data_IF_248519508298
#
_entry.id   IF_248519508298
#
_cell.length_a   1.000
_cell.length_b   1.000
_cell.length_c   1.000
_cell.angle_alpha   90.00
_cell.angle_beta   90.00
_cell.angle_gamma   90.00
#
_symmetry.space_group_name_H-M   'P 1'
#
loop_
_entity.id
_entity.type
_entity.pdbx_description
1 polymer ?
#
# COMPACT_ATOMS: atom_id res chain seq x y z
N UNK A 1 -13.41 -19.87 -1.01
CA UNK A 1 -12.59 -18.36 -0.67
C UNK A 1 -13.02 -17.47 0.13
N UNK A 2 -11.75 -16.49 0.77
CA UNK A 2 -12.66 -15.54 1.47
C UNK A 2 -11.60 -14.44 1.14
N UNK A 3 -12.33 -12.91 0.88
CA UNK A 3 -11.97 -11.92 0.97
C UNK A 3 -10.93 -11.55 2.07
N UNK A 4 -10.36 -10.43 1.58
CA UNK A 4 -8.93 -9.80 3.06
C UNK A 4 -10.06 -8.63 3.14
N UNK A 5 -9.97 -9.33 4.78
CA UNK A 5 -10.67 -7.86 5.96
C UNK A 5 -10.59 -6.94 5.55
N UNK A 6 -11.61 -5.70 5.66
CA UNK A 6 -11.24 -4.02 5.36
C UNK A 6 -10.93 -3.49 6.76
N UNK A 7 -10.01 -2.56 6.53
CA UNK A 7 -9.85 -1.97 8.16
C UNK A 7 -10.13 -0.53 7.66
N UNK A 8 -10.71 -0.29 8.99
CA UNK A 8 -11.17 1.26 9.20
C UNK A 8 -10.36 1.81 10.59
N UNK A 9 -9.66 3.15 10.29
CA UNK A 9 -9.01 3.74 11.68
C UNK A 9 -9.36 5.18 11.51
N UNK A 10 -9.63 5.47 12.86
CA UNK A 10 -9.86 6.76 13.16
C UNK A 10 -9.63 7.05 14.28
N UNK A 11 -8.34 8.42 13.72
CA UNK A 11 -7.38 8.63 14.63
C UNK A 11 -7.16 10.46 14.83
N UNK A 12 -6.45 10.78 15.70
CA UNK A 12 -5.78 12.23 15.20
C UNK A 12 -4.92 12.10 14.75
N UNK A 13 -4.03 11.00 15.05
CA UNK A 13 -2.69 10.72 14.40
C UNK A 13 -2.30 9.73 13.95
N UNK A 14 -1.73 9.40 12.60
CA UNK A 14 -1.25 7.92 12.36
C UNK A 14 0.11 7.94 11.77
N UNK A 15 1.24 7.03 12.60
CA UNK A 15 2.77 6.97 12.25
C UNK A 15 2.71 5.95 12.15
N UNK A 16 3.57 5.27 11.03
CA UNK A 16 4.27 4.16 10.76
C UNK A 16 5.19 4.54 10.26
N UNK A 17 6.35 3.37 11.47
CA UNK A 17 7.37 3.62 11.36
C UNK A 17 7.96 2.00 11.22
N UNK A 18 8.35 2.18 9.70
CA UNK A 18 8.69 0.80 9.49
C UNK A 18 8.21 -0.89 9.80
N UNK A 19 6.81 -0.07 9.62
CA UNK A 19 5.89 -1.08 9.79
C UNK A 19 4.70 -1.09 8.52
N UNK A 20 3.60 -2.02 9.00
CA UNK A 20 2.01 -1.91 8.12
C UNK A 20 0.97 -1.98 8.41
N UNK A 21 0.43 -1.53 7.45
CA UNK A 21 -1.08 -1.61 7.61
C UNK A 21 -1.78 -2.35 6.41
N UNK A 22 -1.40 -3.24 6.40
CA UNK A 22 -2.26 -4.72 5.26
C UNK A 22 -3.71 -5.54 5.02
N UNK A 23 -4.20 -5.36 4.12
CA UNK A 23 -5.58 -6.06 4.31
C UNK A 23 -5.26 -6.96 2.64
N UNK A 24 -4.17 -7.68 2.40
CA UNK A 24 -3.90 -8.24 1.56
C UNK A 24 -4.51 -9.90 1.31
N UNK A 25 -4.50 -10.22 0.63
CA UNK A 25 -5.14 -11.81 0.26
C UNK A 25 -3.94 -12.69 -0.49
N UNK A 26 -4.02 -13.71 -0.01
CA UNK A 26 -2.78 -14.88 -0.92
C UNK A 26 -3.95 -16.25 -1.48
N UNK A 27 -5.39 -15.72 -1.47
CA UNK A 27 -6.40 -16.82 -1.53
C UNK A 27 -6.66 -15.92 -2.94
N UNK A 28 -8.05 -16.81 -3.42
CA UNK A 28 -8.43 -16.17 -5.08
C UNK A 28 -9.45 -15.14 -4.45
N UNK A 29 -9.65 -14.72 -3.22
CA UNK A 29 -10.77 -13.80 -2.59
C UNK A 29 -9.77 -12.41 -3.35
N UNK A 30 -10.85 -11.41 -2.90
CA UNK A 30 -10.30 -9.79 -3.47
C UNK A 30 -9.63 -9.37 -1.99
N UNK A 31 -8.71 -8.56 -2.29
CA UNK A 31 -8.17 -7.72 -1.36
C UNK A 31 -8.92 -6.64 -0.41
N UNK A 32 -9.14 -6.59 1.03
CA UNK A 32 -9.75 -6.00 1.55
C UNK A 32 -9.66 -4.36 1.37
N UNK A 33 -10.46 -3.83 1.81
CA UNK A 33 -10.07 -2.03 1.40
C UNK A 33 -9.57 -1.67 2.96
N UNK A 34 -9.03 -0.31 3.06
CA UNK A 34 -8.40 0.19 4.03
C UNK A 34 -9.03 1.52 3.65
N UNK A 35 -9.20 2.12 4.80
CA UNK A 35 -10.09 3.21 5.05
C UNK A 35 -9.39 4.41 6.29
N UNK A 36 -8.92 5.22 6.26
CA UNK A 36 -7.97 5.73 7.57
C UNK A 36 -8.61 7.37 7.62
N UNK A 37 -9.05 7.89 8.34
CA UNK A 37 -9.35 9.03 8.86
C UNK A 37 -8.44 9.44 9.84
N UNK A 38 -7.82 10.59 9.56
CA UNK A 38 -7.05 11.48 10.64
C UNK A 38 -7.13 13.02 10.87
N UNK A 39 -7.28 13.24 11.98
CA UNK A 39 -8.09 14.43 11.78
C UNK A 39 -6.77 15.34 12.06
N UNK A 40 -5.61 15.21 12.46
CA UNK A 40 -4.54 16.06 12.13
C UNK A 40 -3.56 15.37 10.91
N UNK A 41 -3.34 13.75 11.29
CA UNK A 41 -1.66 13.56 10.39
C UNK A 41 -1.79 12.52 10.12
N UNK A 42 -1.14 11.93 8.76
CA UNK A 42 -0.93 10.61 8.35
C UNK A 42 0.39 11.06 8.06
N UNK A 43 1.03 9.85 8.91
CA UNK A 43 3.02 9.95 8.12
C UNK A 43 3.19 8.46 7.85
N UNK A 44 3.79 7.91 7.10
CA UNK A 44 4.11 6.83 6.69
C UNK A 44 6.00 7.22 6.70
N UNK A 45 6.50 5.84 6.91
CA UNK A 45 8.16 6.48 6.96
C UNK A 45 8.24 4.86 6.96
N UNK A 46 8.83 4.31 6.15
CA UNK A 46 9.59 3.28 5.51
C UNK A 46 11.07 2.84 6.34
N UNK A 47 11.20 1.61 5.54
CA UNK A 47 12.73 1.41 6.43
C UNK A 47 14.07 1.50 5.41
N UNK A 48 13.41 2.84 5.11
CA UNK A 48 15.05 3.17 4.08
C UNK A 48 14.50 2.72 2.57
N UNK A 49 15.43 4.10 1.37
CA UNK A 49 14.81 3.88 0.63
C UNK A 49 15.46 2.77 -0.38
N UNK A 50 16.45 2.44 -0.22
CA UNK A 50 17.01 1.10 -0.82
C UNK A 50 16.29 0.22 -0.25
N UNK A 51 15.11 -0.63 0.77
CA UNK A 51 14.86 -1.32 0.99
C UNK A 51 13.83 -1.47 -0.13
N UNK A 52 13.35 -0.40 0.02
CA UNK A 52 12.19 -0.20 -1.34
C UNK A 52 12.85 -0.53 -2.69
N UNK A 53 13.52 0.07 -2.96
CA UNK A 53 14.34 -0.04 -4.39
C UNK A 53 14.59 -1.36 -4.08
N UNK A 54 15.37 -2.01 -3.75
CA UNK A 54 15.27 -3.83 -3.56
C UNK A 54 14.20 -4.70 -3.78
N UNK A 55 13.51 -4.40 -3.15
CA UNK A 55 12.38 -5.42 -3.04
C UNK A 55 10.82 -5.08 -3.84
N UNK A 56 10.65 -3.78 -4.93
CA UNK A 56 9.74 -3.96 -5.40
C UNK A 56 10.39 -3.46 -6.59
N UNK A 57 10.84 -1.90 -6.42
CA UNK A 57 11.41 -0.94 -7.94
C UNK A 57 12.42 -1.84 -8.61
N UNK A 58 13.16 -2.37 -8.58
CA UNK A 58 14.28 -3.14 -9.68
C UNK A 58 13.83 -4.38 -9.94
N UNK A 59 13.01 -5.52 -9.06
CA UNK A 59 12.30 -6.67 -9.53
C UNK A 59 11.26 -5.85 -10.84
N UNK A 60 10.23 -4.52 -10.64
CA UNK A 60 9.55 -4.32 -10.96
C UNK A 60 10.00 -4.09 -12.78
N UNK A 61 11.02 -3.43 -12.84
CA UNK A 61 11.67 -2.82 -13.37
C UNK A 61 12.83 -3.88 -14.56
N UNK A 62 13.69 -4.75 -13.71
CA UNK A 62 13.95 -5.82 -14.59
C UNK A 62 13.01 -6.61 -15.09
N UNK A 63 11.96 -6.83 -15.28
CA UNK A 63 11.22 -7.83 -15.58
C UNK A 63 11.12 -9.04 -14.72
N UNK A 64 11.59 -8.65 -13.42
CA UNK A 64 11.00 -10.21 -12.43
C UNK A 64 10.27 -10.34 -11.42
N UNK A 65 8.80 -9.77 -12.15
CA UNK A 65 7.99 -10.16 -11.15
C UNK A 65 7.43 -11.30 -11.21
N UNK A 66 7.71 -12.07 -11.63
CA UNK A 66 7.69 -13.64 -10.99
C UNK A 66 7.99 -13.91 -9.66
N UNK A 67 9.08 -13.03 -9.32
CA UNK A 67 9.94 -13.14 -7.87
C UNK A 67 8.96 -12.23 -7.10
N UNK A 68 7.79 -11.04 -7.25
CA UNK A 68 7.40 -10.55 -6.63
C UNK A 68 6.74 -11.43 -5.85
N UNK A 69 6.33 -11.37 -4.09
CA UNK A 69 4.95 -11.80 -3.08
C UNK A 69 4.84 -11.09 -2.39
N UNK A 70 3.58 -11.18 -1.75
CA UNK A 70 2.98 -9.95 -0.74
C UNK A 70 4.25 -9.90 0.51
N UNK A 71 5.46 -10.46 0.74
CA UNK A 71 6.28 -10.23 1.93
C UNK A 71 7.25 -9.35 1.03
N UNK A 72 7.14 -8.96 -0.36
CA UNK A 72 7.95 -7.63 -0.88
C UNK A 72 7.33 -6.34 -0.31
N UNK A 73 5.63 -6.72 -0.52
CA UNK A 73 4.81 -5.35 0.06
C UNK A 73 4.28 -5.41 1.67
N UNK A 74 5.31 -5.23 2.47
CA UNK A 74 5.11 -5.27 3.79
C UNK A 74 5.29 -4.36 4.58
N UNK A 75 5.38 -2.91 4.02
CA UNK A 75 5.93 -2.02 4.66
C UNK A 75 4.92 -0.56 3.96
N UNK A 76 4.45 0.01 4.95
CA UNK A 76 3.81 0.46 4.31
C UNK A 76 1.96 0.43 4.48
N UNK A 77 1.28 0.93 3.51
CA UNK A 77 -0.49 0.87 3.77
C UNK A 77 -0.64 0.30 2.27
N UNK A 78 -0.96 -0.65 2.45
CA UNK A 78 -1.05 -1.50 1.49
C UNK A 78 -1.92 -2.72 1.01
N UNK A 79 -2.90 -3.04 0.34
CA UNK A 79 -3.61 -4.15 -0.02
C UNK A 79 -3.73 -4.77 -1.18
N UNK A 80 -3.02 -6.44 -1.12
CA UNK A 80 -2.70 -6.88 -2.19
C UNK A 80 -3.61 -8.38 -2.78
N UNK A 81 -3.33 -8.44 -3.88
CA UNK A 81 -3.91 -9.77 -4.20
C UNK A 81 -3.18 -10.97 -4.92
N UNK A 82 -2.41 -11.77 -4.03
CA UNK A 82 -1.49 -12.36 -4.73
C UNK A 82 -2.21 -13.71 -5.63
N UNK A 83 -3.76 -14.17 -4.97
CA UNK A 83 -4.34 -14.91 -6.58
C UNK A 83 -4.86 -14.31 -7.74
N UNK A 84 -6.31 -14.68 -7.87
CA UNK A 84 -7.09 -14.07 -9.17
C UNK A 84 -8.05 -13.25 -8.62
N UNK A 85 -7.97 -12.84 -7.47
CA UNK A 85 -8.71 -11.42 -7.07
C UNK A 85 -8.05 -10.02 -7.16
N UNK A 86 -9.14 -9.51 -7.24
CA UNK A 86 -8.81 -7.92 -7.49
C UNK A 86 -8.11 -7.10 -6.31
N UNK A 87 -7.23 -6.11 -5.70
CA UNK A 87 -6.97 -6.08 -4.80
C UNK A 87 -8.11 -4.45 -4.42
N UNK A 88 -8.03 -4.42 -2.70
CA UNK A 88 -9.18 -3.48 -2.75
C UNK A 88 -9.00 -1.97 -2.98
N UNK A 89 -8.92 -1.25 -2.20
CA UNK A 89 -8.80 0.21 -2.08
C UNK A 89 -8.34 0.66 -1.17
N UNK A 90 -8.02 1.63 -1.13
CA UNK A 90 -7.13 2.95 0.13
C UNK A 90 -7.62 4.25 -0.11
N UNK A 91 -8.22 4.36 0.97
CA UNK A 91 -8.64 6.05 1.13
C UNK A 91 -8.17 6.58 2.52
N UNK A 92 -7.61 7.49 2.10
CA UNK A 92 -7.01 8.44 3.42
C UNK A 92 -7.85 9.89 3.38
N UNK A 93 -7.75 10.40 4.62
CA UNK A 93 -8.71 11.81 4.64
C UNK A 93 -8.07 11.85 5.84
N UNK A 94 -6.96 13.06 5.54
CA UNK A 94 -6.41 13.91 6.85
C UNK A 94 -5.72 15.40 5.97
N UNK A 95 -5.70 16.12 6.86
CA UNK A 95 -5.13 17.71 6.35
C UNK A 95 -3.58 17.49 6.31
N UNK A 96 -2.82 16.44 6.88
CA UNK A 96 -1.90 16.49 6.29
C UNK A 96 -1.07 15.06 5.96
N UNK A 97 -0.74 14.51 4.90
CA UNK A 97 -0.01 13.33 4.92
C UNK A 97 1.29 13.39 4.01
N UNK A 98 2.46 12.85 4.87
CA UNK A 98 3.31 12.24 4.31
C UNK A 98 4.18 10.98 4.35
N UNK A 99 4.71 10.59 3.15
CA UNK A 99 5.23 9.40 3.35
C UNK A 99 6.69 9.59 2.79
N UNK A 100 7.86 8.73 3.60
CA UNK A 100 9.05 9.41 3.46
C UNK A 100 9.92 7.89 3.99
N UNK A 101 10.96 8.10 3.36
CA UNK A 101 12.25 6.93 3.77
C UNK A 101 11.60 5.73 3.39
N UNK A 102 11.04 5.52 1.81
CA UNK A 102 10.77 3.77 1.89
C UNK A 102 9.75 3.72 2.16
N UNK A 103 9.06 4.80 2.51
CA UNK A 103 7.13 4.37 2.50
C UNK A 103 6.64 3.77 1.59
N UNK A 104 5.60 2.69 1.64
CA UNK A 104 5.29 2.45 0.45
C UNK A 104 3.39 2.59 0.77
N UNK A 105 2.41 3.16 -0.57
CA UNK A 105 1.20 3.65 -0.41
C UNK A 105 1.03 2.53 -2.08
N UNK A 106 0.24 1.14 -1.70
CA UNK A 106 0.02 0.46 -2.72
C UNK A 106 -1.11 -0.12 -2.59
N UNK A 107 -1.81 -0.34 -3.97
CA UNK A 107 -2.55 -1.35 -4.51
C UNK A 107 -2.29 -2.54 -5.40
N UNK A 108 -2.31 -3.32 -5.33
CA UNK A 108 -1.68 -4.17 -6.52
C UNK A 108 -2.54 -5.58 -6.57
N UNK A 109 -2.09 -6.14 -7.29
CA UNK A 109 -2.30 -7.61 -7.99
C UNK A 109 -1.16 -8.31 -8.33
N UNK A 110 -0.79 -9.56 -8.01
CA UNK A 110 0.51 -10.44 -8.63
C UNK A 110 0.04 -11.63 -9.55
N UNK A 111 -1.15 -11.34 -10.36
CA UNK A 111 -1.55 -12.31 -10.42
C UNK A 111 -2.67 -11.31 -12.00
N UNK A 112 -3.88 -11.93 -12.59
CA UNK A 112 -4.61 -11.44 -12.92
C UNK A 112 -5.52 -10.25 -12.75
N UNK A 113 -6.20 -10.40 -11.28
CA UNK A 113 -6.72 -9.02 -10.45
C UNK A 113 -6.38 -8.08 -11.20
N UNK A 114 -7.66 -6.55 -10.98
CA UNK A 114 -7.25 -5.31 -11.29
C UNK A 114 -6.46 -5.00 -9.84
N UNK A 115 -5.83 -4.15 -9.97
CA UNK A 115 -5.43 -2.98 -8.86
C UNK A 115 -6.54 -2.25 -8.54
N UNK A 116 -6.38 -2.12 -6.77
CA UNK A 116 -7.18 -1.29 -6.54
C UNK A 116 -7.23 0.32 -7.23
N UNK A 117 -7.78 1.51 -6.49
CA UNK A 117 -7.52 2.43 -6.50
C UNK A 117 -6.98 3.18 -5.21
N UNK A 118 -6.56 4.26 -5.15
CA UNK A 118 -5.91 4.71 -3.55
C UNK A 118 -6.21 6.80 -4.05
N UNK A 119 -6.97 6.70 -2.67
CA UNK A 119 -7.70 7.71 -2.83
C UNK A 119 -7.32 8.90 -1.63
N UNK A 120 -6.57 10.12 -1.95
CA UNK A 120 -5.83 10.46 -0.60
C UNK A 120 -6.20 11.88 -0.53
N UNK A 121 -7.24 12.41 0.55
CA UNK A 121 -7.54 13.78 0.68
C UNK A 121 -7.13 14.46 1.53
N UNK A 122 -6.45 15.65 1.51
CA UNK A 122 -5.17 16.21 2.03
C UNK A 122 -6.10 18.19 1.79
N UNK A 123 -6.33 18.78 2.91
CA UNK A 123 -6.45 20.14 2.73
C UNK A 123 -5.15 20.73 2.97
N UNK A 124 -3.94 20.50 3.55
CA UNK A 124 -3.05 21.18 3.75
C UNK A 124 -1.76 20.92 2.82
N UNK A 125 -1.26 19.53 3.11
CA UNK A 125 -0.31 18.82 2.55
C UNK A 125 -0.06 18.05 2.44
N UNK A 126 0.56 17.69 1.43
CA UNK A 126 0.93 16.17 0.82
C UNK A 126 2.22 16.31 -0.18
N UNK A 127 2.76 14.95 0.87
CA UNK A 127 3.97 14.74 0.77
C UNK A 127 4.45 13.37 0.57
N UNK A 128 5.35 13.22 -0.41
CA UNK A 128 5.95 12.07 -1.01
C UNK A 128 6.99 12.33 -1.52
N UNK A 129 7.90 11.17 -0.51
CA UNK A 129 9.64 11.88 -0.52
C UNK A 129 10.37 10.69 -0.43
N UNK A 130 10.94 9.99 -1.32
CA UNK A 130 11.88 8.75 -1.44
C UNK A 130 10.74 7.12 -1.19
N UNK A 131 9.58 7.86 -1.54
CA UNK A 131 8.69 7.23 -1.28
C UNK A 131 7.77 6.46 -2.52
N UNK A 132 7.00 5.06 -2.58
CA UNK A 132 6.34 4.94 -3.46
C UNK A 132 4.61 4.94 -3.42
N UNK A 133 4.56 5.19 -4.22
CA UNK A 133 2.78 5.75 -4.30
C UNK A 133 2.26 4.84 -5.58
N UNK A 134 1.41 4.02 -5.74
CA UNK A 134 0.67 3.27 -7.23
C UNK A 134 0.25 2.31 -6.76
N UNK A 135 -0.59 1.77 -7.94
CA UNK A 135 -1.67 0.53 -7.94
C UNK A 135 -1.17 -0.15 -9.39
N UNK A 136 -1.57 -1.28 -9.57
CA UNK A 136 -0.88 -1.96 -10.61
C UNK A 136 -0.90 -3.31 -10.78
N UNK A 137 -0.96 -3.84 -11.73
CA UNK A 137 -0.90 -5.44 -11.52
C UNK A 137 0.85 -6.25 -12.09
N UNK A 138 1.14 -6.99 -11.70
CA UNK A 138 2.56 -7.60 -12.04
C UNK A 138 2.52 -8.92 -12.09
N UNK A 139 2.17 -8.97 -13.73
CA UNK A 139 1.49 -10.63 -13.90
C UNK A 139 3.08 -11.10 -14.81
#
# INVERSE_FOLDING_TARGET
MHDGGNIQLNTDKLQINNGSINASTSGSGNGGDININASESVEVNGGGFEKLQQNIIIPAFEGIENSLTLDNFDNGIVTASQGEGNSGNIFIQTPNFKASNGGLIATTTLNQGAGGNIDINTDNLLEIDNSLLGTGTFT
#
